data_IF_876257352495
#
_entry.id   IF_876257352495
#
_cell.length_a   1.000
_cell.length_b   1.000
_cell.length_c   1.000
_cell.angle_alpha   90.00
_cell.angle_beta   90.00
_cell.angle_gamma   90.00
#
_symmetry.space_group_name_H-M   'P 1'
#
loop_
_entity.id
_entity.type
_entity.pdbx_description
1 polymer ?
#
# COMPACT_ATOMS: atom_id res chain seq x y z
N UNK A 1 -6.87 14.41 -18.44
CA UNK A 1 -7.17 15.87 -18.00
C UNK A 1 -6.43 16.25 -17.75
N UNK A 2 -5.84 17.28 -17.89
CA UNK A 2 -4.61 18.18 -17.06
C UNK A 2 -5.56 19.10 -16.40
N UNK A 3 -5.08 18.80 -15.21
CA UNK A 3 -5.51 19.99 -13.70
C UNK A 3 -4.30 20.49 -13.46
N UNK A 4 -4.18 21.72 -14.07
CA UNK A 4 -3.06 23.03 -13.65
C UNK A 4 -3.30 23.62 -12.37
N UNK A 5 -2.34 22.65 -11.33
CA UNK A 5 -2.14 22.85 -10.26
C UNK A 5 -0.15 23.76 -9.93
N UNK A 6 -0.03 25.03 -10.23
CA UNK A 6 0.75 25.00 -9.92
C UNK A 6 1.29 25.15 -8.76
N UNK A 7 1.71 23.83 -8.42
CA UNK A 7 3.15 23.41 -7.23
C UNK A 7 4.73 24.48 -7.93
N UNK A 8 4.77 25.16 -7.36
CA UNK A 8 6.45 25.72 -7.63
C UNK A 8 7.40 24.41 -6.68
N UNK A 9 7.19 23.10 -7.78
CA UNK A 9 8.28 21.94 -7.37
C UNK A 9 9.16 22.06 -7.97
N UNK A 10 10.36 23.08 -7.45
CA UNK A 10 12.04 22.82 -7.43
C UNK A 10 12.67 22.02 -7.93
N UNK A 11 13.53 22.38 -9.00
CA UNK A 11 14.15 21.68 -10.10
C UNK A 11 15.31 20.57 -8.60
N UNK A 12 14.84 20.01 -7.93
CA UNK A 12 15.18 18.92 -7.55
C UNK A 12 15.04 17.29 -7.13
N UNK A 13 15.85 16.94 -8.13
CA UNK A 13 16.28 15.03 -8.66
C UNK A 13 15.77 14.22 -7.33
N UNK A 14 15.08 14.96 -6.35
CA UNK A 14 14.64 13.90 -5.51
C UNK A 14 12.70 13.78 -4.70
N UNK A 15 12.62 12.82 -4.02
CA UNK A 15 11.66 12.90 -2.86
C UNK A 15 11.41 13.70 -1.86
N UNK A 16 10.18 14.50 -2.56
CA UNK A 16 9.86 15.41 -1.32
C UNK A 16 8.54 14.55 -0.22
N UNK A 17 9.56 14.15 0.83
CA UNK A 17 8.61 12.64 1.69
C UNK A 17 7.36 12.98 2.10
N UNK A 18 7.18 14.66 1.72
CA UNK A 18 5.97 15.19 2.71
C UNK A 18 4.80 15.11 1.75
N UNK A 19 5.26 15.48 0.17
CA UNK A 19 4.44 15.61 -0.91
C UNK A 19 3.63 14.34 -1.25
N UNK A 20 4.98 13.18 -0.83
CA UNK A 20 4.77 11.59 -1.38
C UNK A 20 3.34 11.48 -0.71
N UNK A 21 4.05 11.20 1.01
CA UNK A 21 3.09 10.88 2.24
C UNK A 21 1.38 11.52 1.83
N UNK A 22 1.27 12.82 1.32
CA UNK A 22 -0.12 13.30 0.94
C UNK A 22 -0.74 12.48 -0.22
N UNK A 23 0.34 12.07 -1.50
CA UNK A 23 -0.27 11.48 -2.26
C UNK A 23 -0.65 10.11 -1.87
N UNK A 24 -0.02 9.31 -0.84
CA UNK A 24 -0.82 7.87 -0.48
C UNK A 24 -1.69 8.23 0.39
N UNK A 25 -1.76 9.72 1.03
CA UNK A 25 -3.22 9.96 1.71
C UNK A 25 -4.70 9.64 0.51
N UNK A 26 -4.49 10.55 -0.25
CA UNK A 26 -5.55 11.12 -1.43
C UNK A 26 -5.70 9.74 -2.18
N UNK A 27 -4.58 9.09 -2.47
CA UNK A 27 -4.92 7.96 -3.29
C UNK A 27 -4.98 5.99 -2.89
N UNK A 28 -4.93 5.88 -1.72
CA UNK A 28 -4.59 4.67 -1.02
C UNK A 28 -6.39 4.10 -0.99
N UNK A 29 -7.01 4.72 -1.02
CA UNK A 29 -8.47 4.02 -1.09
C UNK A 29 -8.73 4.04 -2.94
N UNK A 30 -8.16 4.56 -3.88
CA UNK A 30 -8.14 4.25 -5.23
C UNK A 30 -7.62 3.02 -5.75
N UNK A 31 -6.65 2.88 -5.10
CA UNK A 31 -5.71 1.52 -5.58
C UNK A 31 -6.23 0.73 -4.83
N UNK A 32 -6.97 0.70 -3.87
CA UNK A 32 -7.44 -0.73 -3.24
C UNK A 32 -8.79 -1.03 -4.02
N UNK A 33 -9.83 -0.15 -4.47
CA UNK A 33 -10.54 -0.10 -4.80
C UNK A 33 -10.63 -0.81 -6.41
N UNK A 34 -9.44 -0.58 -6.99
CA UNK A 34 -8.84 -0.53 -8.54
C UNK A 34 -8.62 -2.43 -8.38
N UNK A 35 -7.75 -2.06 -7.04
CA UNK A 35 -7.45 -3.87 -7.29
C UNK A 35 -8.25 -4.74 -6.94
N UNK A 36 -9.21 -4.53 -5.89
CA UNK A 36 -10.29 -5.75 -5.78
C UNK A 36 -11.16 -5.59 -7.06
N UNK A 37 -11.49 -4.62 -8.16
CA UNK A 37 -12.10 -4.94 -9.24
C UNK A 37 -11.55 -5.81 -10.21
N UNK A 38 -10.13 -5.22 -10.53
CA UNK A 38 -8.89 -6.17 -11.05
C UNK A 38 -9.06 -7.45 -11.05
N UNK A 39 -9.05 -7.85 -9.38
CA UNK A 39 -8.92 -9.35 -8.75
C UNK A 39 -10.69 -9.70 -8.93
N UNK A 40 -11.99 -9.06 -9.35
CA UNK A 40 -12.83 -9.52 -9.26
C UNK A 40 -13.23 -10.57 -8.21
N UNK A 41 -13.14 -9.81 -7.03
CA UNK A 41 -13.47 -10.59 -5.67
C UNK A 41 -14.36 -9.58 -4.85
N UNK A 42 -15.60 -10.05 -4.18
CA UNK A 42 -15.86 -8.75 -2.97
C UNK A 42 -14.94 -8.73 -2.17
N UNK A 43 -14.62 -7.50 -1.63
CA UNK A 43 -13.96 -7.07 -0.55
C UNK A 43 -14.03 -7.84 0.97
N UNK A 44 -15.62 -8.70 1.41
CA UNK A 44 -16.01 -9.50 2.30
C UNK A 44 -15.51 -11.04 1.94
N UNK A 45 -14.54 -11.20 0.81
CA UNK A 45 -14.44 -12.73 0.76
C UNK A 45 -12.72 -12.74 0.97
N UNK A 46 -12.37 -11.63 1.14
CA UNK A 46 -10.75 -11.39 2.11
C UNK A 46 -10.70 -11.85 3.08
N UNK A 47 -9.66 -12.86 3.09
CA UNK A 47 -9.50 -13.76 4.17
C UNK A 47 -8.52 -13.12 5.27
N UNK A 48 -7.85 -12.08 5.03
CA UNK A 48 -6.59 -11.31 5.96
C UNK A 48 -6.38 -10.04 5.34
N UNK A 49 -5.55 -8.64 6.00
CA UNK A 49 -4.74 -8.22 5.28
C UNK A 49 -3.59 -7.97 5.34
N UNK A 50 -2.66 -7.88 4.74
CA UNK A 50 -1.35 -7.76 4.77
C UNK A 50 -0.56 -5.96 4.73
N UNK A 51 -0.11 -5.63 5.42
CA UNK A 51 0.79 -4.25 4.96
C UNK A 51 2.14 -3.77 5.57
N UNK A 52 2.92 -3.41 4.90
CA UNK A 52 4.43 -3.19 5.13
C UNK A 52 4.07 -2.37 6.69
N UNK A 53 4.93 -2.78 7.24
CA UNK A 53 5.22 -2.36 8.43
C UNK A 53 7.16 -2.37 8.61
N UNK A 54 7.87 -1.89 7.79
CA UNK A 54 9.11 -1.43 7.35
C UNK A 54 10.24 -2.33 7.04
N UNK A 55 11.48 -1.82 6.19
CA UNK A 55 11.64 -0.52 6.79
C UNK A 55 11.26 0.52 5.55
N UNK A 56 11.03 1.59 5.82
CA UNK A 56 10.05 2.41 5.01
C UNK A 56 10.37 3.82 5.65
N UNK A 57 10.05 5.00 4.93
CA UNK A 57 9.97 6.31 5.23
C UNK A 57 8.29 6.43 6.00
N UNK A 58 8.63 7.08 7.41
CA UNK A 58 7.49 7.20 8.49
C UNK A 58 6.36 7.71 7.81
N UNK A 59 6.56 8.36 7.25
CA UNK A 59 5.03 8.66 6.81
C UNK A 59 4.61 8.08 5.59
N UNK A 60 5.09 7.28 5.46
CA UNK A 60 4.68 6.17 3.99
C UNK A 60 4.13 5.18 4.66
N UNK A 61 4.66 4.67 6.16
CA UNK A 61 4.12 3.07 6.49
C UNK A 61 2.62 3.74 7.89
N UNK A 62 2.85 4.83 8.21
CA UNK A 62 1.69 5.10 9.07
C UNK A 62 0.64 5.40 7.83
N UNK A 63 0.42 5.71 6.62
CA UNK A 63 -0.66 6.05 5.88
C UNK A 63 -1.17 4.65 5.55
N UNK A 64 -0.44 3.57 5.38
CA UNK A 64 -0.43 2.51 4.99
C UNK A 64 -1.00 1.30 5.77
N UNK A 65 -0.52 1.45 7.12
CA UNK A 65 -0.62 0.64 8.86
C UNK A 65 -1.92 0.97 8.79
N UNK A 66 -2.28 2.38 9.05
CA UNK A 66 -3.86 2.94 9.62
C UNK A 66 -4.82 2.73 8.68
N UNK A 67 -4.47 2.82 7.85
CA UNK A 67 -5.67 2.32 6.29
C UNK A 67 -5.79 0.37 6.57
N UNK A 68 -4.85 -0.19 6.72
CA UNK A 68 -5.14 -1.77 6.86
C UNK A 68 -5.88 -1.93 8.10
N UNK A 69 -5.10 -0.95 8.75
CA UNK A 69 -5.76 -1.28 10.48
C UNK A 69 -7.45 -1.15 10.53
N UNK A 70 -7.68 -0.17 9.71
CA UNK A 70 -9.50 0.24 9.69
C UNK A 70 -10.16 -0.54 8.58
N UNK A 71 -9.51 -1.24 7.86
CA UNK A 71 -10.03 -1.86 7.08
C UNK A 71 -10.22 -3.38 7.49
N UNK A 72 -9.23 -3.59 8.08
CA UNK A 72 -9.36 -5.29 8.90
C UNK A 72 -10.30 -5.22 10.22
N UNK A 73 -10.23 -4.32 10.83
CA UNK A 73 -11.36 -3.81 12.14
C UNK A 73 -12.85 -4.26 11.20
N UNK A 74 -12.94 -3.56 9.93
CA UNK A 74 -14.36 -3.24 9.82
C UNK A 74 -14.62 -4.31 8.51
N UNK A 75 -13.93 -5.28 8.32
CA UNK A 75 -14.37 -6.47 7.64
C UNK A 75 -13.79 -7.94 8.86
N UNK A 76 -13.45 -7.41 10.48
CA UNK A 76 -12.96 -8.38 11.18
C UNK A 76 -12.29 -9.43 10.91
N UNK A 77 -11.19 -9.30 9.96
CA UNK A 77 -10.32 -10.06 9.47
C UNK A 77 -9.04 -10.00 10.22
N UNK A 78 -7.87 -10.49 9.99
CA UNK A 78 -6.43 -10.46 10.65
C UNK A 78 -5.53 -9.72 9.70
N UNK A 79 -4.98 -8.59 10.39
CA UNK A 79 -4.04 -7.80 10.06
C UNK A 79 -2.56 -8.34 10.37
N UNK A 80 -1.24 -8.70 8.89
CA UNK A 80 -0.36 -8.56 9.44
C UNK A 80 0.93 -7.97 8.73
N UNK A 81 1.51 -7.85 9.69
CA UNK A 81 2.83 -6.88 9.30
C UNK A 81 3.67 -7.51 8.69
N UNK A 82 4.06 -6.79 7.63
CA UNK A 82 5.26 -7.97 6.88
C UNK A 82 6.10 -6.56 6.21
N UNK A 83 7.43 -7.32 6.57
CA UNK A 83 8.77 -6.85 6.24
C UNK A 83 8.82 -6.68 4.95
N UNK A 84 9.22 -5.49 4.49
CA UNK A 84 9.54 -4.81 2.75
C UNK A 84 10.15 -5.48 2.39
N UNK A 85 11.82 -6.08 2.70
CA UNK A 85 12.45 -6.44 2.04
C UNK A 85 12.48 -8.02 1.80
N UNK A 86 11.32 -8.37 3.02
CA UNK A 86 10.92 -10.19 2.47
C UNK A 86 10.06 -9.95 1.66
N UNK A 87 9.27 -9.10 1.67
CA UNK A 87 7.96 -9.21 0.81
C UNK A 87 8.81 -9.26 -1.04
N UNK A 88 10.23 -8.00 -0.80
CA UNK A 88 10.90 -8.03 -1.96
C UNK A 88 11.65 -9.69 -2.53
N UNK A 89 11.68 -10.29 -1.54
CA UNK A 89 12.27 -11.51 -1.55
C UNK A 89 11.36 -12.42 -2.18
N UNK A 90 9.99 -12.46 -1.52
CA UNK A 90 8.39 -13.05 -2.07
C UNK A 90 8.15 -12.82 -2.97
N UNK A 91 8.62 -11.92 -3.65
CA UNK A 91 7.91 -11.91 -5.17
C UNK A 91 8.25 -12.67 -6.22
N UNK A 92 9.52 -12.71 -5.81
CA UNK A 92 10.32 -13.58 -6.80
C UNK A 92 10.11 -14.85 -6.77
N UNK A 93 9.34 -15.29 -6.09
CA UNK A 93 8.93 -16.58 -5.66
C UNK A 93 7.05 -17.03 -6.37
N UNK A 94 6.77 -16.04 -5.76
CA UNK A 94 5.00 -15.53 -6.17
C UNK A 94 4.52 -16.61 -7.78
N UNK A 95 5.44 -16.88 -8.59
CA UNK A 95 5.11 -18.02 -9.65
C UNK A 95 5.77 -19.17 -9.23
N UNK A 96 6.28 -19.47 -8.36
CA UNK A 96 6.71 -21.22 -7.45
C UNK A 96 6.29 -21.22 -6.71
N UNK A 97 4.94 -22.18 -6.80
CA UNK A 97 4.64 -23.19 -5.98
C UNK A 97 5.21 -23.83 -4.76
N UNK A 98 6.43 -23.59 -4.60
CA UNK A 98 6.89 -24.30 -3.27
C UNK A 98 8.07 -23.47 -2.69
N UNK A 99 7.43 -21.90 -2.64
CA UNK A 99 8.65 -21.57 -1.49
C UNK A 99 7.73 -21.51 -0.26
N UNK A 100 8.41 -21.92 0.82
CA UNK A 100 7.95 -21.93 1.86
C UNK A 100 9.29 -21.14 2.73
N UNK A 101 9.04 -20.19 3.59
CA UNK A 101 9.86 -19.65 4.59
C UNK A 101 10.24 -20.67 5.74
#
# INVERSE_FOLDING_TARGET
MLLHLRLKACSLWGIIPELASRAHIVNIHKVVEEAIQVAKVSINELSAIAVTNGPGLAGFLLVGVNFAKGLSNSLNIPLIGVNHLEGHISACFVENEKFNF
#
